data_IF_343417075729
#
_entry.id   IF_343417075729
#
_cell.length_a   1.000
_cell.length_b   1.000
_cell.length_c   1.000
_cell.angle_alpha   90.00
_cell.angle_beta   90.00
_cell.angle_gamma   90.00
#
_symmetry.space_group_name_H-M   'P 1'
#
loop_
_entity.id
_entity.type
_entity.pdbx_description
1 polymer ?
#
# COMPACT_ATOMS: atom_id res chain seq x y z
N UNK A 1 -12.72 -5.99 -14.20
CA UNK A 1 -13.95 -5.81 -12.81
C UNK A 1 -14.96 -5.84 -13.43
N UNK A 2 -15.68 -5.00 -13.92
CA UNK A 2 -17.16 -5.30 -14.88
C UNK A 2 -17.44 -6.67 -14.77
N UNK A 3 -16.59 -7.64 -15.61
CA UNK A 3 -17.16 -9.17 -15.51
C UNK A 3 -16.91 -9.76 -14.79
N UNK A 4 -16.77 -9.48 -13.66
CA UNK A 4 -16.21 -10.27 -12.34
C UNK A 4 -17.67 -9.95 -11.71
N UNK A 5 -19.02 -10.35 -11.80
CA UNK A 5 -20.45 -10.01 -11.54
C UNK A 5 -20.82 -11.68 -11.40
N UNK A 6 -22.31 -11.25 -10.50
CA UNK A 6 -23.57 -12.34 -10.52
C UNK A 6 -23.46 -13.77 -11.33
N UNK A 7 -23.03 -13.03 -12.79
CA UNK A 7 -23.48 -13.77 -13.88
C UNK A 7 -21.76 -15.05 -14.40
N UNK A 8 -20.97 -14.53 -13.65
CA UNK A 8 -19.38 -15.09 -13.15
C UNK A 8 -19.72 -16.23 -12.32
N UNK A 9 -20.05 -15.34 -11.37
CA UNK A 9 -20.19 -16.19 -10.11
C UNK A 9 -21.07 -17.71 -10.34
N UNK A 10 -22.11 -17.53 -10.83
CA UNK A 10 -23.31 -18.32 -11.30
C UNK A 10 -22.49 -19.69 -12.19
N UNK A 11 -21.30 -18.99 -13.64
CA UNK A 11 -20.87 -19.69 -13.89
C UNK A 11 -20.03 -20.44 -13.41
N UNK A 12 -19.25 -19.96 -12.67
CA UNK A 12 -18.09 -20.71 -11.73
C UNK A 12 -19.27 -22.29 -10.89
N UNK A 13 -19.75 -21.65 -10.33
CA UNK A 13 -20.93 -22.69 -8.93
C UNK A 13 -21.54 -23.66 -10.31
N UNK A 14 -21.86 -23.46 -11.26
CA UNK A 14 -22.71 -24.55 -12.34
C UNK A 14 -21.45 -25.51 -13.10
N UNK A 15 -20.14 -25.01 -12.44
CA UNK A 15 -18.52 -25.87 -13.67
C UNK A 15 -18.60 -25.55 -14.67
N UNK A 16 -19.41 -24.51 -15.36
CA UNK A 16 -18.96 -23.75 -16.85
C UNK A 16 -18.00 -23.22 -17.12
N UNK A 17 -16.63 -23.67 -16.41
CA UNK A 17 -15.19 -23.14 -16.67
C UNK A 17 -14.73 -22.74 -17.96
N UNK A 18 -15.31 -23.44 -18.67
CA UNK A 18 -15.10 -23.48 -20.50
C UNK A 18 -15.63 -21.80 -20.58
N UNK A 19 -17.30 -21.66 -20.10
CA UNK A 19 -18.00 -20.61 -20.73
C UNK A 19 -17.39 -19.21 -20.15
N UNK A 20 -17.31 -19.48 -18.43
CA UNK A 20 -16.43 -18.61 -17.40
C UNK A 20 -14.98 -17.95 -18.24
N UNK A 21 -14.08 -19.00 -18.72
CA UNK A 21 -13.67 -18.19 -19.55
C UNK A 21 -13.16 -17.34 -20.49
N UNK A 22 -13.92 -17.69 -21.26
CA UNK A 22 -14.43 -16.66 -22.13
C UNK A 22 -15.02 -15.73 -22.11
N UNK A 23 -16.04 -15.53 -20.75
CA UNK A 23 -16.79 -14.65 -20.70
C UNK A 23 -15.93 -13.10 -19.90
N UNK A 24 -14.75 -14.21 -18.89
CA UNK A 24 -13.85 -13.21 -17.94
C UNK A 24 -12.79 -12.72 -19.13
N UNK A 25 -12.60 -13.25 -20.19
CA UNK A 25 -11.49 -13.00 -20.87
C UNK A 25 -9.91 -13.80 -20.63
N UNK A 26 -10.05 -14.89 -20.17
CA UNK A 26 -9.49 -15.50 -19.44
C UNK A 26 -8.21 -15.63 -19.77
N UNK A 27 -7.87 -15.58 -21.21
CA UNK A 27 -6.58 -15.58 -21.79
C UNK A 27 -5.57 -14.22 -21.20
N UNK A 28 -6.73 -13.09 -21.23
CA UNK A 28 -6.12 -11.43 -20.82
C UNK A 28 -5.58 -11.71 -19.29
N UNK A 29 -6.79 -12.22 -18.39
CA UNK A 29 -6.58 -12.31 -17.28
C UNK A 29 -5.41 -13.44 -16.28
N UNK A 30 -5.38 -14.63 -17.25
CA UNK A 30 -4.31 -15.43 -17.25
C UNK A 30 -3.10 -14.43 -17.23
N UNK A 31 -2.85 -14.00 -18.57
CA UNK A 31 -1.34 -13.03 -18.89
C UNK A 31 -1.36 -12.00 -17.82
N UNK A 32 -1.90 -11.67 -17.20
CA UNK A 32 -2.33 -10.61 -16.28
C UNK A 32 -1.46 -10.91 -15.00
N UNK A 33 -2.12 -12.01 -14.49
CA UNK A 33 -2.11 -12.56 -13.39
C UNK A 33 0.09 -13.25 -13.59
N UNK A 34 -0.10 -14.01 -14.35
CA UNK A 34 1.51 -13.89 -14.99
C UNK A 34 2.06 -12.94 -14.51
N UNK A 35 1.94 -12.12 -15.22
CA UNK A 35 2.63 -10.65 -15.28
C UNK A 35 2.72 -10.42 -13.87
N UNK A 36 1.85 -10.08 -13.06
CA UNK A 36 1.57 -9.94 -11.85
C UNK A 36 2.58 -10.50 -10.42
N UNK A 37 2.99 -12.14 -10.65
CA UNK A 37 3.51 -13.32 -10.35
C UNK A 37 5.13 -12.88 -10.94
N UNK A 38 5.29 -12.91 -12.00
CA UNK A 38 6.68 -12.86 -12.11
C UNK A 38 7.29 -11.03 -11.68
N UNK A 39 6.40 -10.14 -12.00
CA UNK A 39 6.93 -8.71 -11.37
C UNK A 39 6.38 -8.94 -9.83
N UNK A 40 6.35 -9.36 -9.80
CA UNK A 40 6.59 -9.54 -7.88
C UNK A 40 7.45 -10.24 -7.33
N UNK A 41 8.08 -11.01 -7.88
CA UNK A 41 8.94 -11.74 -7.43
C UNK A 41 10.64 -11.47 -8.24
N UNK A 42 10.74 -10.69 -9.16
CA UNK A 42 11.37 -9.85 -9.97
C UNK A 42 11.74 -8.59 -8.74
N UNK A 43 10.87 -7.87 -8.62
CA UNK A 43 10.66 -6.24 -8.24
C UNK A 43 10.89 -6.67 -6.82
N UNK A 44 9.84 -7.12 -6.46
CA UNK A 44 10.64 -7.58 -4.85
C UNK A 44 12.01 -7.92 -4.43
N UNK A 45 12.28 -8.87 -4.96
CA UNK A 45 14.27 -9.33 -4.64
C UNK A 45 15.35 -8.61 -5.51
N UNK A 46 14.42 -7.32 -6.05
CA UNK A 46 15.62 -5.88 -6.50
C UNK A 46 15.76 -5.29 -5.57
N UNK A 47 14.39 -4.54 -5.44
CA UNK A 47 14.36 -3.90 -4.57
C UNK A 47 14.54 -4.22 -2.63
N UNK A 48 14.48 -5.23 -2.43
CA UNK A 48 15.04 -5.50 -1.18
C UNK A 48 16.51 -5.66 -0.91
N UNK A 49 17.46 -6.17 -2.03
CA UNK A 49 18.53 -5.63 -2.71
C UNK A 49 19.34 -4.52 -2.77
N UNK A 50 18.53 -3.43 -3.21
CA UNK A 50 18.64 -2.39 -3.51
C UNK A 50 18.42 -1.21 -1.87
N UNK A 51 17.50 -1.90 -1.34
CA UNK A 51 17.15 -1.28 0.20
C UNK A 51 18.33 -1.69 1.23
N UNK A 52 18.45 -2.64 1.32
CA UNK A 52 19.58 -3.33 1.69
C UNK A 52 20.94 -2.58 1.83
N UNK A 53 21.42 -2.35 0.44
CA UNK A 53 22.31 -1.69 0.49
C UNK A 53 22.92 -0.67 -0.08
N UNK A 54 21.75 0.33 -0.50
CA UNK A 54 21.71 1.97 -1.11
C UNK A 54 19.97 2.76 -0.55
N UNK A 55 20.03 2.39 0.53
CA UNK A 55 19.01 2.32 1.39
C UNK A 55 18.05 4.71 0.83
N UNK A 56 19.41 4.72 1.22
CA UNK A 56 18.77 6.48 0.96
C UNK A 56 18.68 6.75 -0.41
N UNK A 57 19.67 6.10 -1.47
CA UNK A 57 19.20 6.36 -2.83
C UNK A 57 17.63 6.14 -3.35
N UNK A 58 17.48 4.62 -2.91
CA UNK A 58 16.13 4.33 -3.42
C UNK A 58 14.96 5.39 -2.59
N UNK A 59 14.93 5.64 -1.00
CA UNK A 59 14.11 6.15 -0.81
C UNK A 59 14.47 8.23 -1.51
N UNK A 60 15.43 8.56 -1.90
CA UNK A 60 15.61 9.57 -2.46
C UNK A 60 14.50 9.22 -3.92
N UNK A 61 14.77 8.56 -4.65
CA UNK A 61 14.02 7.64 -5.97
C UNK A 61 12.53 7.96 -5.79
N UNK A 62 12.13 7.78 -5.05
CA UNK A 62 10.68 7.29 -4.07
C UNK A 62 10.44 8.69 -4.22
N UNK A 63 10.95 9.58 -3.38
CA UNK A 63 10.49 10.78 -2.59
C UNK A 63 10.38 11.77 -3.89
N UNK A 64 11.40 11.42 -4.97
CA UNK A 64 11.31 12.53 -6.15
C UNK A 64 9.92 11.97 -6.98
N UNK A 65 9.88 10.88 -7.27
CA UNK A 65 8.61 10.07 -7.94
C UNK A 65 7.13 10.44 -7.58
N UNK A 66 7.40 10.65 -5.80
CA UNK A 66 6.35 11.49 -5.50
C UNK A 66 5.89 12.84 -5.32
N UNK A 67 6.93 13.71 -5.51
CA UNK A 67 7.25 15.19 -6.03
C UNK A 67 6.77 14.84 -7.13
N UNK A 68 7.64 14.35 -8.09
CA UNK A 68 7.05 13.94 -9.97
C UNK A 68 5.62 13.74 -9.71
N UNK A 69 4.90 12.92 -8.89
CA UNK A 69 3.21 12.97 -8.97
C UNK A 69 2.25 14.19 -8.32
N UNK A 70 2.76 15.05 -7.22
CA UNK A 70 2.02 16.05 -6.67
C UNK A 70 1.95 16.81 -8.31
N UNK A 71 3.23 16.82 -8.48
CA UNK A 71 3.12 18.25 -9.95
C UNK A 71 2.11 17.83 -11.06
N UNK A 72 2.77 16.30 -11.31
CA UNK A 72 1.20 16.27 -12.23
C UNK A 72 -0.15 16.26 -11.91
N UNK A 73 -0.57 15.76 -10.46
CA UNK A 73 -2.38 15.83 -10.29
C UNK A 73 -2.42 17.50 -10.14
N UNK A 74 -1.28 17.98 -9.80
CA UNK A 74 -1.65 19.79 -9.70
C UNK A 74 -1.74 20.14 -10.84
N UNK A 75 -1.55 20.24 -11.48
CA UNK A 75 -1.21 20.65 -13.49
C UNK A 75 -2.55 20.75 -13.61
N UNK A 76 -3.66 19.85 -13.58
CA UNK A 76 -4.99 20.07 -14.30
C UNK A 76 -5.81 20.87 -12.98
N UNK A 77 -5.15 21.21 -11.67
CA UNK A 77 -5.97 21.61 -10.35
C UNK A 77 -5.76 23.56 -10.34
N UNK A 78 -6.98 23.68 -10.20
CA UNK A 78 -7.42 25.13 -10.14
C UNK A 78 -7.01 25.76 -8.91
N UNK A 79 -5.89 26.31 -8.85
CA UNK A 79 -5.52 26.54 -7.70
C UNK A 79 -6.31 27.88 -6.89
N UNK A 80 -6.93 28.31 -7.52
CA UNK A 80 -7.54 29.79 -7.92
C UNK A 80 -8.85 30.21 -6.35
N UNK A 81 -8.79 29.12 -6.19
CA UNK A 81 -9.98 29.17 -4.95
C UNK A 81 -9.75 28.90 -3.56
N UNK A 82 -10.37 29.82 -2.88
CA UNK A 82 -9.50 30.06 -1.20
C UNK A 82 -10.43 28.74 -0.36
N UNK A 83 -11.45 27.90 -1.07
CA UNK A 83 -11.80 27.04 -0.55
C UNK A 83 -11.15 25.60 -0.62
N UNK A 84 -10.33 25.71 -1.96
CA UNK A 84 -9.35 24.78 -2.33
C UNK A 84 -7.76 24.63 -1.91
N UNK A 85 -7.72 25.98 -1.13
CA UNK A 85 -6.51 26.14 -0.15
C UNK A 85 -6.72 25.38 1.05
N UNK A 86 -7.75 25.81 1.64
CA UNK A 86 -8.04 24.77 3.08
C UNK A 86 -8.14 23.30 2.87
N UNK A 87 -8.73 23.02 1.83
CA UNK A 87 -8.98 21.32 1.35
C UNK A 87 -7.92 20.92 1.29
N UNK A 88 -6.34 21.55 0.83
CA UNK A 88 -5.10 20.84 0.46
C UNK A 88 -4.69 21.26 2.08
N UNK A 89 -4.59 22.35 3.02
CA UNK A 89 -4.13 22.73 4.59
C UNK A 89 -5.02 21.28 5.03
N UNK A 90 -6.10 20.73 4.95
CA UNK A 90 -6.67 19.73 6.00
C UNK A 90 -5.86 18.60 5.34
N UNK A 91 -5.87 18.23 4.06
CA UNK A 91 -4.60 16.95 3.66
C UNK A 91 -3.83 17.29 4.03
N UNK A 92 -3.01 18.33 4.02
CA UNK A 92 -1.74 18.52 4.69
C UNK A 92 -1.32 17.87 5.97
N UNK A 93 -2.42 18.72 7.02
CA UNK A 93 -2.81 18.41 8.33
C UNK A 93 -2.97 16.84 8.60
N UNK A 94 -3.96 16.27 7.87
CA UNK A 94 -4.15 14.91 8.17
C UNK A 94 -2.85 13.97 7.51
N UNK A 95 -2.29 14.22 6.31
CA UNK A 95 -0.94 13.51 5.79
C UNK A 95 0.14 13.36 7.24
N UNK A 96 0.10 14.85 7.42
CA UNK A 96 1.51 14.76 8.77
C UNK A 96 1.13 14.38 9.92
N UNK A 97 -0.10 14.41 10.18
CA UNK A 97 -1.04 13.73 11.60
C UNK A 97 -0.15 12.34 11.58
N UNK A 98 -1.26 11.62 10.71
CA UNK A 98 -0.25 10.33 10.45
C UNK A 98 0.70 9.69 10.29
N UNK A 99 1.77 10.90 9.95
CA UNK A 99 3.02 10.70 9.61
C UNK A 99 3.80 11.06 11.28
N UNK A 100 3.10 11.36 12.12
CA UNK A 100 3.74 11.39 13.84
C UNK A 100 2.54 10.31 14.59
N UNK A 101 2.05 9.54 13.92
CA UNK A 101 1.11 8.84 14.94
C UNK A 101 2.09 7.80 15.01
N UNK A 102 2.39 6.87 16.68
CA UNK A 102 2.87 6.34 17.19
C UNK A 102 1.75 4.62 16.90
N UNK A 103 2.85 3.48 16.75
CA UNK A 103 1.88 2.64 16.59
C UNK A 103 1.31 1.90 18.11
N UNK A 104 -0.47 1.36 17.66
CA UNK A 104 -1.08 1.30 18.68
C UNK A 104 -0.32 -0.12 19.13
N UNK A 105 -0.83 -0.57 20.32
CA UNK A 105 -1.05 -1.88 20.51
C UNK A 105 -1.84 -3.35 19.94
N UNK A 106 -1.11 -4.19 19.65
CA UNK A 106 -2.13 -5.52 18.91
C UNK A 106 -3.38 -5.77 19.81
N UNK A 107 -4.23 -5.57 18.77
CA UNK A 107 -6.27 -6.13 19.18
C UNK A 107 -6.48 -7.33 18.27
N UNK A 108 -6.68 -8.45 18.82
CA UNK A 108 -7.57 -10.12 18.09
C UNK A 108 -8.65 -9.52 18.27
N UNK A 109 -9.76 -8.49 18.36
CA UNK A 109 -11.06 -8.60 18.76
C UNK A 109 -11.12 -8.65 17.15
N UNK A 110 -12.62 -9.71 16.73
CA UNK A 110 -12.69 -9.91 15.58
C UNK A 110 -13.60 -8.66 15.01
N UNK A 111 -14.08 -8.20 15.10
CA UNK A 111 -14.98 -6.81 14.99
C UNK A 111 -14.16 -5.65 14.47
N UNK A 112 -13.06 -5.47 15.33
CA UNK A 112 -11.82 -4.64 15.42
C UNK A 112 -11.08 -5.21 14.17
N UNK A 113 -10.61 -6.11 13.96
CA UNK A 113 -10.16 -6.83 12.64
C UNK A 113 -11.03 -6.47 11.49
N UNK A 114 -11.73 -6.70 11.41
CA UNK A 114 -12.84 -6.30 10.01
C UNK A 114 -12.72 -4.81 10.40
N UNK A 115 -12.97 -4.49 10.69
CA UNK A 115 -13.20 -2.51 10.58
C UNK A 115 -11.20 -1.74 9.60
N UNK A 116 -10.21 -3.13 10.92
CA UNK A 116 -8.78 -2.91 10.11
C UNK A 116 -8.82 -3.43 8.59
N UNK A 117 -9.77 -4.62 7.98
CA UNK A 117 -9.64 -4.95 6.80
C UNK A 117 -10.08 -3.76 5.91
N UNK A 118 -11.46 -2.97 6.44
CA UNK A 118 -12.09 -1.77 5.71
C UNK A 118 -11.41 -0.62 5.49
N UNK A 119 -10.15 -0.52 6.30
CA UNK A 119 -9.59 0.76 6.67
C UNK A 119 -7.61 0.29 5.35
N UNK A 120 -7.57 -0.81 6.10
CA UNK A 120 -6.37 -1.10 5.34
C UNK A 120 -6.59 -1.05 3.72
N UNK A 121 -7.82 -1.77 3.27
CA UNK A 121 -7.94 -1.89 1.52
C UNK A 121 -7.99 -0.23 1.26
N UNK A 122 -8.39 0.17 2.13
CA UNK A 122 -9.06 2.08 1.73
C UNK A 122 -8.31 3.08 1.91
N UNK A 123 -6.74 2.46 2.78
CA UNK A 123 -5.48 3.18 2.57
C UNK A 123 -4.49 2.84 1.25
N UNK A 124 -5.03 1.28 0.73
CA UNK A 124 -4.30 1.24 -0.54
C UNK A 124 -5.03 2.18 -1.92
N UNK A 125 -5.70 2.61 -1.64
CA UNK A 125 -6.71 3.22 -2.80
C UNK A 125 -6.26 4.81 -2.93
N UNK A 126 -5.57 5.20 -1.55
CA UNK A 126 -5.33 6.84 -1.31
C UNK A 126 -4.09 6.75 -1.78
N UNK A 127 -3.65 7.74 -2.99
CA UNK A 127 -2.82 7.66 -3.42
C UNK A 127 -1.56 8.69 -1.63
N UNK A 128 -0.30 7.93 -1.55
CA UNK A 128 0.34 8.32 -0.48
C UNK A 128 0.30 7.84 0.88
N UNK A 129 -0.87 6.82 1.01
CA UNK A 129 -0.95 6.01 1.88
C UNK A 129 -1.06 4.50 1.24
N UNK A 130 -0.09 3.79 2.23
CA UNK A 130 0.26 2.41 2.48
C UNK A 130 -0.79 1.92 2.97
N UNK A 131 -1.92 0.31 2.26
CA UNK A 131 -2.64 0.24 3.53
C UNK A 131 -1.79 -0.59 4.48
N UNK A 132 -0.78 -1.27 4.33
CA UNK A 132 0.48 -1.56 5.08
C UNK A 132 0.27 -1.19 6.23
N UNK A 133 0.93 0.28 5.70
CA UNK A 133 1.56 1.31 6.89
C UNK A 133 0.14 1.69 7.90
N UNK A 134 -1.06 1.98 7.32
CA UNK A 134 -2.25 2.05 8.11
C UNK A 134 -2.24 0.95 9.37
N UNK A 135 -1.90 -0.34 8.70
CA UNK A 135 -1.93 -1.95 9.54
C UNK A 135 -1.01 -1.86 10.70
N UNK A 136 0.23 -1.15 9.50
CA UNK A 136 1.55 -1.09 10.99
C UNK A 136 0.65 0.30 12.20
N UNK A 137 0.27 1.17 12.55
CA UNK A 137 -0.16 2.39 12.66
C UNK A 137 -1.27 2.19 13.64
N UNK A 138 -2.09 1.26 13.45
CA UNK A 138 -3.43 0.61 14.09
C UNK A 138 -2.66 -1.16 14.85
N UNK A 139 -1.29 -0.61 14.62
CA UNK A 139 -0.56 -2.53 15.31
C UNK A 139 -0.96 -3.80 15.49
N UNK A 140 -1.74 -3.99 14.03
CA UNK A 140 -2.42 -5.22 13.69
C UNK A 140 -1.63 -5.87 12.77
N UNK A 141 -0.50 -5.09 11.88
CA UNK A 141 0.06 -5.38 10.92
C UNK A 141 0.46 -7.57 10.81
N UNK A 142 0.95 -7.30 12.06
CA UNK A 142 2.25 -8.62 12.50
C UNK A 142 0.95 -9.89 12.22
N UNK A 143 -0.35 -9.71 13.21
CA UNK A 143 -1.38 -10.29 13.29
C UNK A 143 -1.78 -10.40 11.94
N UNK A 144 -2.58 -9.62 11.41
CA UNK A 144 -3.35 -9.92 9.83
C UNK A 144 -2.12 -10.25 8.78
N UNK A 145 -0.75 -9.77 8.61
CA UNK A 145 -0.53 -10.09 7.35
C UNK A 145 1.06 -11.28 7.31
N UNK A 146 1.23 -11.71 9.12
CA UNK A 146 2.21 -12.60 8.78
C UNK A 146 1.66 -13.24 9.55
N UNK A 147 0.99 -13.53 10.91
CA UNK A 147 1.09 -14.92 11.35
C UNK A 147 -0.58 -15.47 10.89
N UNK A 148 -1.64 -15.08 10.71
CA UNK A 148 -2.78 -15.08 10.23
C UNK A 148 -2.62 -15.73 8.88
N UNK A 149 -1.85 -15.02 7.88
CA UNK A 149 -1.38 -16.00 6.40
C UNK A 149 -0.39 -17.22 6.60
N UNK A 150 0.21 -17.17 7.78
CA UNK A 150 1.28 -18.32 8.05
C UNK A 150 0.26 -19.40 8.36
N UNK A 151 -0.66 -19.18 9.35
CA UNK A 151 -1.23 -20.31 9.93
C UNK A 151 -2.41 -20.76 8.55
N UNK A 152 -3.14 -19.63 7.57
CA UNK A 152 -3.10 -20.15 6.45
C UNK A 152 -2.48 -21.57 6.04
N UNK A 153 -1.10 -21.15 5.50
CA UNK A 153 -0.49 -21.55 5.01
C UNK A 153 0.23 -22.70 5.63
N UNK A 154 0.23 -23.11 6.42
CA UNK A 154 0.46 -24.18 7.51
C UNK A 154 -1.13 -25.29 7.41
N UNK A 155 -2.37 -24.67 7.51
CA UNK A 155 -3.21 -25.41 7.44
C UNK A 155 -3.48 -25.91 5.82
N UNK A 156 -3.53 -25.35 4.96
CA UNK A 156 -3.14 -25.90 3.59
C UNK A 156 -2.52 -27.02 3.75
N UNK A 157 -1.02 -26.49 4.58
CA UNK A 157 -0.50 -27.59 3.82
C UNK A 157 -0.61 -29.19 4.67
N UNK A 158 -1.34 -28.59 5.79
CA UNK A 158 -1.46 -29.84 6.80
C UNK A 158 -3.15 -30.70 6.06
N UNK A 159 -3.77 -29.81 5.36
CA UNK A 159 -4.92 -30.70 4.52
C UNK A 159 -4.23 -31.49 3.61
N UNK A 160 -3.28 -30.61 2.34
CA UNK A 160 -2.57 -31.76 1.62
C UNK A 160 -2.13 -32.91 2.10
N UNK A 161 -1.65 -33.26 3.52
CA UNK A 161 -0.86 -34.27 3.86
C UNK A 161 -2.39 -34.88 4.55
N UNK A 162 -3.44 -34.60 4.31
CA UNK A 162 -4.62 -35.20 5.32
C UNK A 162 -4.63 -35.40 6.90
N UNK A 163 -4.09 -34.27 7.17
CA UNK A 163 -3.92 -33.86 8.76
C UNK A 163 -5.00 -33.04 9.28
N UNK A 164 -5.35 -33.20 10.22
CA UNK A 164 -6.96 -32.60 10.49
C UNK A 164 -6.70 -31.79 11.88
N UNK A 165 -5.38 -32.65 12.39
CA UNK A 165 -4.99 -31.93 14.19
C UNK A 165 -5.04 -30.58 14.14
N UNK A 166 -4.96 -29.47 13.25
CA UNK A 166 -5.15 -28.24 13.23
C UNK A 166 -6.33 -27.54 13.72
N UNK A 167 -7.52 -28.66 14.16
CA UNK A 167 -8.59 -28.32 14.48
C UNK A 167 -8.82 -28.23 16.04
N UNK A 168 -7.89 -28.98 16.43
CA UNK A 168 -7.61 -28.51 18.15
C UNK A 168 -6.71 -28.00 18.33
N UNK A 169 -6.52 -27.31 17.75
CA UNK A 169 -4.98 -26.03 17.67
C UNK A 169 -5.79 -24.79 18.26
N UNK A 170 -6.14 -24.47 19.37
CA UNK A 170 -7.32 -23.41 19.38
C UNK A 170 -6.57 -21.91 18.97
N UNK A 171 -4.88 -21.94 18.82
CA UNK A 171 -4.60 -20.29 18.59
C UNK A 171 -4.65 -20.08 16.91
N UNK A 172 -4.02 -21.44 16.33
CA UNK A 172 -4.32 -21.78 14.78
C UNK A 172 -5.58 -21.33 14.48
N UNK A 173 -6.68 -22.27 15.10
CA UNK A 173 -7.97 -21.52 15.13
C UNK A 173 -8.44 -20.36 15.10
N UNK A 174 -8.26 -19.65 15.80
CA UNK A 174 -8.46 -18.18 16.44
C UNK A 174 -7.53 -17.20 15.03
N UNK A 175 -6.45 -18.01 14.95
CA UNK A 175 -5.71 -16.71 13.88
C UNK A 175 -6.56 -17.06 12.14
N UNK A 176 -6.70 -17.84 12.10
CA UNK A 176 -7.95 -18.52 10.86
C UNK A 176 -9.20 -17.56 10.49
N UNK A 177 -9.87 -17.36 12.34
CA UNK A 177 -10.74 -16.68 12.18
C UNK A 177 -10.55 -15.33 11.86
N UNK A 178 -9.48 -14.64 12.07
CA UNK A 178 -9.24 -13.47 12.43
C UNK A 178 -8.80 -13.41 11.10
N UNK A 179 -7.98 -13.72 10.12
CA UNK A 179 -7.86 -13.69 8.45
C UNK A 179 -8.97 -13.94 8.17
N UNK A 180 -10.33 -14.21 8.27
CA UNK A 180 -11.49 -14.65 8.11
C UNK A 180 -12.49 -13.03 8.12
N UNK A 181 -12.18 -12.70 9.27
CA UNK A 181 -12.79 -11.38 9.91
C UNK A 181 -12.32 -10.14 8.54
N UNK A 182 -10.86 -10.26 8.48
CA UNK A 182 -9.80 -9.46 8.26
C UNK A 182 -9.88 -9.15 6.81
N UNK A 183 -10.23 -10.62 6.27
CA UNK A 183 -10.67 -10.72 4.58
C UNK A 183 -12.26 -10.12 4.15
N UNK A 184 -13.05 -10.61 4.98
CA UNK A 184 -14.35 -9.86 4.94
C UNK A 184 -14.43 -8.24 5.07
N UNK A 185 -13.80 -8.23 5.76
CA UNK A 185 -14.14 -6.40 6.60
C UNK A 185 -13.06 -5.94 4.72
N UNK A 186 -11.86 -6.56 4.27
CA UNK A 186 -11.21 -5.92 3.43
C UNK A 186 -12.03 -6.09 1.94
N UNK A 187 -13.15 -6.85 2.00
CA UNK A 187 -14.51 -6.85 0.87
C UNK A 187 -15.24 -6.17 0.43
N UNK A 188 -15.74 -5.76 1.98
CA UNK A 188 -16.48 -4.78 2.12
C UNK A 188 -15.82 -3.17 2.09
N UNK A 189 -14.44 -3.02 2.40
CA UNK A 189 -13.75 -2.09 1.94
C UNK A 189 -13.85 -1.55 1.12
N UNK A 190 -13.48 -2.82 -0.14
CA UNK A 190 -13.14 -2.59 -1.26
C UNK A 190 -14.35 -2.18 -2.36
N UNK A 191 -15.88 -2.64 -1.92
CA UNK A 191 -16.82 -2.24 -2.46
C UNK A 191 -17.36 -0.68 -1.89
N UNK A 192 -17.58 -0.79 -0.89
CA UNK A 192 -18.12 0.60 -0.26
C UNK A 192 -16.92 1.89 -1.08
N UNK A 193 -15.63 1.71 -0.85
CA UNK A 193 -14.76 2.71 -0.81
C UNK A 193 -14.41 2.64 -2.63
N UNK A 194 -14.78 1.90 -3.28
CA UNK A 194 -15.00 2.25 -4.75
C UNK A 194 -16.06 3.32 -5.14
N UNK A 195 -17.48 2.61 -4.22
CA UNK A 195 -18.53 3.15 -4.43
C UNK A 195 -18.18 4.98 -4.10
N UNK A 196 -17.94 4.85 -2.61
CA UNK A 196 -17.58 6.49 -1.90
C UNK A 196 -16.84 7.44 -2.92
N UNK A 197 -15.71 6.94 -3.17
CA UNK A 197 -14.30 7.28 -3.96
C UNK A 197 -15.32 8.05 -5.64
N UNK A 198 -16.01 6.56 -6.55
CA UNK A 198 -16.73 7.05 -7.50
C UNK A 198 -18.04 8.38 -7.36
N UNK A 199 -18.48 8.38 -6.43
CA UNK A 199 -19.09 9.58 -5.87
C UNK A 199 -18.72 10.52 -6.05
N UNK A 200 -17.62 10.50 -5.21
CA UNK A 200 -16.92 11.96 -4.64
C UNK A 200 -16.27 12.47 -5.40
N UNK A 201 -15.27 11.63 -6.79
CA UNK A 201 -14.73 11.95 -7.96
C UNK A 201 -15.66 12.48 -9.17
N UNK A 202 -16.70 12.13 -8.96
CA UNK A 202 -17.79 12.64 -9.84
C UNK A 202 -17.99 13.65 -9.65
N UNK A 203 -18.88 14.65 -8.02
CA UNK A 203 -19.63 15.72 -7.59
C UNK A 203 -18.79 16.41 -7.40
N UNK A 204 -17.43 16.28 -6.34
CA UNK A 204 -16.74 16.91 -6.07
C UNK A 204 -15.31 17.16 -6.12
N UNK A 205 -15.03 16.66 -7.35
CA UNK A 205 -13.79 16.43 -8.69
C UNK A 205 -12.48 17.20 -7.46
N UNK A 206 -13.09 18.66 -7.51
CA UNK A 206 -11.73 20.00 -7.46
C UNK A 206 -11.20 19.41 -5.61
N UNK A 207 -12.52 19.02 -4.86
CA UNK A 207 -11.96 19.21 -3.61
C UNK A 207 -11.68 17.84 -3.11
N UNK A 208 -11.38 17.00 -3.93
CA UNK A 208 -10.95 15.50 -4.24
C UNK A 208 -9.41 15.49 -4.26
N UNK A 209 -9.22 16.26 -5.27
CA UNK A 209 -7.65 16.61 -6.06
C UNK A 209 -7.11 17.73 -5.07
N UNK A 210 -7.56 18.53 -4.43
CA UNK A 210 -7.11 19.36 -2.77
C UNK A 210 -6.91 18.62 -1.98
N UNK A 211 -7.41 17.27 -1.19
CA UNK A 211 -7.49 16.42 -0.56
C UNK A 211 -6.49 15.91 -0.36
N UNK A 212 -6.36 14.96 -2.09
CA UNK A 212 -5.16 14.35 -2.27
C UNK A 212 -4.16 15.03 -2.30
N UNK A 213 -3.84 15.73 -3.07
CA UNK A 213 -2.55 16.89 -3.18
C UNK A 213 -2.00 17.13 -1.93
N UNK A 214 -2.84 17.66 -0.85
CA UNK A 214 -2.19 18.13 0.62
C UNK A 214 -2.09 16.68 1.15
N UNK A 215 -2.71 15.80 1.08
CA UNK A 215 -2.37 14.79 1.82
C UNK A 215 -0.97 13.81 1.66
N UNK A 216 -0.99 13.66 0.16
CA UNK A 216 1.08 13.52 -0.32
C UNK A 216 1.69 14.33 -0.12
N UNK A 217 1.24 15.65 0.18
CA UNK A 217 2.27 16.85 0.54
C UNK A 217 2.87 16.43 1.77
N UNK A 218 1.41 16.38 2.76
CA UNK A 218 2.07 15.81 4.31
C UNK A 218 2.43 14.76 4.81
N UNK A 219 2.52 13.69 3.74
CA UNK A 219 3.24 12.47 3.92
C UNK A 219 4.51 12.21 3.67
N UNK A 220 5.16 13.45 2.80
CA UNK A 220 6.20 13.57 2.33
C UNK A 220 6.93 12.94 3.00
N UNK A 221 6.83 13.40 4.87
CA UNK A 221 7.32 12.95 5.90
C UNK A 221 8.13 11.49 5.94
N UNK A 222 7.18 10.84 5.77
CA UNK A 222 7.49 9.42 6.01
C UNK A 222 8.32 9.16 5.00
N UNK A 223 8.67 9.17 3.90
CA UNK A 223 9.59 8.82 2.51
C UNK A 223 10.85 9.96 2.67
N UNK A 224 11.09 10.22 3.73
CA UNK A 224 12.34 11.74 3.76
C UNK A 224 13.30 10.85 3.50
N UNK A 225 14.58 11.17 2.49
CA UNK A 225 15.77 10.09 2.13
C UNK A 225 16.56 10.36 3.62
N UNK A 226 16.71 11.19 4.08
CA UNK A 226 17.83 11.28 5.25
C UNK A 226 17.05 10.89 6.88
N UNK A 227 17.38 9.69 6.98
CA UNK A 227 16.51 9.09 7.97
C UNK A 227 17.59 7.99 8.71
N UNK A 228 17.88 7.59 9.91
CA UNK A 228 18.26 6.87 10.52
C UNK A 228 17.33 5.76 10.92
N UNK A 229 17.57 4.23 11.37
CA UNK A 229 16.70 3.72 11.75
C UNK A 229 17.28 4.13 13.33
N UNK A 230 16.28 4.06 14.15
CA UNK A 230 16.12 3.86 15.62
C UNK A 230 15.76 2.22 16.19
N UNK A 231 15.97 2.07 17.21
CA UNK A 231 15.96 0.39 17.48
C UNK A 231 14.92 0.46 19.17
N UNK A 232 14.49 -0.31 19.61
CA UNK A 232 13.58 -0.76 20.49
C UNK A 232 15.02 -0.76 21.67
N UNK A 233 14.55 -0.35 22.74
CA UNK A 233 15.53 -0.71 23.59
C UNK A 233 14.98 -1.46 25.24
N UNK A 234 15.43 -2.27 25.93
CA UNK A 234 14.63 -2.69 26.67
C UNK A 234 15.13 -1.73 27.76
N UNK A 235 14.47 -1.85 29.48
CA UNK A 235 14.63 -0.85 30.92
C UNK A 235 16.10 -0.94 31.00
N UNK A 236 16.61 -1.87 30.52
CA UNK A 236 17.94 -2.08 30.86
C UNK A 236 18.93 -1.28 29.67
N UNK A 237 18.46 -0.78 29.00
CA UNK A 237 19.45 -0.24 28.11
C UNK A 237 20.11 -1.46 26.64
N UNK A 238 19.52 -2.55 26.69
CA UNK A 238 19.77 -3.54 25.56
C UNK A 238 18.60 -3.42 24.67
N UNK A 239 19.21 -3.43 23.13
CA UNK A 239 18.40 -3.93 22.17
C UNK A 239 17.36 -4.56 22.15
N UNK A 240 16.34 -4.57 21.77
CA UNK A 240 15.31 -5.68 21.89
C UNK A 240 15.49 -6.59 20.48
N UNK A 241 15.58 -7.49 20.57
CA UNK A 241 15.17 -8.54 19.32
C UNK A 241 14.54 -9.14 19.35
N UNK A 242 13.46 -9.70 17.95
CA UNK A 242 12.45 -10.47 18.05
C UNK A 242 12.99 -11.89 18.22
N UNK A 243 12.02 -12.91 17.76
CA UNK A 243 11.70 -14.34 18.02
C UNK A 243 13.28 -14.79 17.32
N UNK A 244 13.25 -14.21 16.18
CA UNK A 244 14.62 -14.84 14.90
C UNK A 244 15.59 -14.31 15.06
N UNK A 245 15.94 -13.13 16.45
CA UNK A 245 17.03 -12.38 16.53
C UNK A 245 17.51 -11.28 16.15
N UNK A 246 16.43 -10.67 14.78
CA UNK A 246 16.44 -9.55 14.51
C UNK A 246 16.16 -8.32 15.16
N UNK A 247 17.13 -6.94 15.03
CA UNK A 247 16.44 -6.11 15.88
C UNK A 247 15.20 -5.43 15.31
N UNK A 248 14.34 -5.20 16.13
CA UNK A 248 13.16 -4.90 16.64
C UNK A 248 13.38 -3.06 15.99
N UNK A 249 12.66 -2.96 15.32
CA UNK A 249 12.36 -1.10 14.69
C UNK A 249 11.67 -0.27 15.42
N UNK A 250 12.00 0.68 15.93
CA UNK A 250 10.54 1.43 16.89
C UNK A 250 10.44 2.60 15.85
N UNK A 251 11.32 3.84 15.52
CA UNK A 251 11.55 4.44 14.47
C UNK A 251 12.12 4.91 13.63
N UNK A 252 12.30 6.32 13.12
CA UNK A 252 12.90 7.04 12.07
C UNK A 252 13.26 8.01 12.76
N UNK A 253 14.85 8.02 13.24
CA UNK A 253 15.25 9.57 12.71
C UNK A 253 15.31 10.24 11.80
N UNK A 254 14.79 11.43 11.55
CA UNK A 254 15.25 12.10 10.43
C UNK A 254 15.93 13.62 10.82
N UNK A 255 17.27 13.62 9.72
CA UNK A 255 17.94 14.71 9.58
C UNK A 255 18.56 15.68 8.44
N UNK A 256 18.23 16.92 9.10
CA UNK A 256 18.93 17.38 7.58
C UNK A 256 20.20 17.16 6.37
N UNK A 257 20.28 16.92 5.36
CA UNK A 257 21.23 16.33 5.10
C UNK A 257 22.66 17.78 5.02
N UNK A 258 23.32 17.32 4.94
CA UNK A 258 24.93 17.68 5.22
C UNK A 258 25.25 18.73 3.82
N UNK A 259 25.37 19.14 2.84
CA UNK A 259 25.65 19.62 1.60
C UNK A 259 27.40 19.69 1.31
N UNK A 260 28.01 19.20 2.26
CA UNK A 260 29.17 18.82 1.95
C UNK A 260 29.10 17.43 1.91
N UNK A 261 28.79 16.54 1.81
CA UNK A 261 29.12 15.11 1.54
C UNK A 261 28.35 14.68 0.13
N UNK A 262 29.12 14.72 -0.51
CA UNK A 262 28.95 13.25 -1.78
C UNK A 262 27.35 12.66 -1.87
N UNK A 263 27.71 11.67 -0.44
CA UNK A 263 26.54 10.87 -0.83
C UNK A 263 24.83 11.97 -0.87
N UNK A 264 24.90 13.02 -0.21
CA UNK A 264 24.06 14.05 -0.66
C UNK A 264 23.60 14.13 -1.73
N UNK A 265 24.67 15.03 -2.68
CA UNK A 265 24.41 15.13 -3.66
C UNK A 265 24.29 14.21 -4.85
N UNK A 266 24.82 12.82 -4.19
CA UNK A 266 23.96 11.47 -5.20
C UNK A 266 22.87 11.63 -5.00
N UNK A 267 22.49 11.51 -3.92
CA UNK A 267 20.44 11.33 -3.39
C UNK A 267 19.77 12.45 -3.99
N UNK A 268 20.48 13.42 -4.47
CA UNK A 268 19.35 14.77 -4.79
C UNK A 268 19.47 14.21 -6.09
N UNK A 269 20.57 13.73 -7.20
CA UNK A 269 20.26 13.33 -8.21
C UNK A 269 19.28 12.20 -8.59
N UNK A 270 19.09 11.44 -7.82
CA UNK A 270 18.34 10.24 -7.89
C UNK A 270 16.55 10.67 -7.01
N UNK A 271 16.49 11.58 -6.72
CA UNK A 271 15.62 13.17 -6.39
C UNK A 271 15.00 13.48 -8.06
N UNK A 272 16.18 13.82 -8.71
CA UNK A 272 15.95 14.49 -9.78
C UNK A 272 15.39 12.99 -11.01
N UNK A 273 16.33 12.14 -10.67
CA UNK A 273 15.70 11.10 -11.80
C UNK A 273 14.51 10.38 -11.58
N UNK A 274 13.97 10.43 -10.49
CA UNK A 274 12.66 10.04 -9.81
C UNK A 274 11.87 10.81 -10.49
N UNK A 275 11.65 12.08 -10.09
CA UNK A 275 11.16 13.53 -10.78
C UNK A 275 11.04 13.10 -12.60
N UNK A 276 11.74 12.88 -12.99
CA UNK A 276 11.85 12.86 -14.54
C UNK A 276 11.36 11.28 -14.75
N UNK A 277 11.47 10.17 -14.37
CA UNK A 277 10.52 9.41 -14.42
C UNK A 277 9.55 9.46 -14.64
N UNK A 278 8.37 9.66 -13.77
CA UNK A 278 7.12 9.94 -13.86
C UNK A 278 6.78 11.13 -15.14
N UNK A 279 7.65 11.93 -15.04
CA UNK A 279 7.35 13.01 -15.78
C UNK A 279 6.87 12.46 -17.43
N UNK A 280 8.01 11.37 -17.50
CA UNK A 280 8.78 10.66 -18.86
C UNK A 280 7.80 9.78 -18.99
N UNK A 281 6.83 8.84 -17.93
CA UNK A 281 5.68 8.03 -18.51
C UNK A 281 4.71 9.01 -18.39
N UNK A 282 4.71 9.92 -17.94
CA UNK A 282 2.87 10.57 -18.41
C UNK A 282 3.25 10.97 -19.59
N UNK A 283 4.12 12.05 -20.30
CA UNK A 283 4.30 11.90 -21.87
C UNK A 283 3.72 10.89 -22.51
N UNK A 284 4.84 10.05 -22.37
CA UNK A 284 4.31 8.84 -23.11
C UNK A 284 2.54 8.12 -23.24
N UNK A 285 2.41 8.50 -21.78
CA UNK A 285 0.93 7.72 -22.13
C UNK A 285 -0.22 9.14 -22.83
N UNK A 286 -0.15 9.67 -22.43
CA UNK A 286 -0.54 11.08 -23.01
C UNK A 286 -0.73 11.07 -24.72
N UNK A 287 0.29 10.77 -25.57
CA UNK A 287 0.69 11.32 -26.68
C UNK A 287 0.01 9.28 -27.13
N UNK A 288 -0.04 8.11 -26.47
CA UNK A 288 -0.79 7.09 -26.93
C UNK A 288 -2.24 7.40 -26.46
N UNK A 289 -2.55 7.88 -25.41
CA UNK A 289 -4.21 8.59 -25.77
C UNK A 289 -4.27 8.93 -26.57
N UNK A 290 -4.02 10.19 -27.48
CA UNK A 290 -4.27 11.07 -28.33
C UNK A 290 -4.46 10.33 -29.69
N UNK A 291 -3.26 9.16 -29.91
CA UNK A 291 -3.19 8.78 -30.90
C UNK A 291 -4.51 7.27 -31.54
N UNK A 292 -4.93 6.97 -30.23
CA UNK A 292 -5.99 6.38 -30.56
C UNK A 292 -7.67 6.59 -30.73
N UNK A 293 -7.53 8.27 -29.98
CA UNK A 293 -8.71 9.02 -30.33
C UNK A 293 -9.08 9.60 -31.89
N UNK A 294 -7.74 9.49 -32.65
CA UNK A 294 -7.77 10.25 -33.94
C UNK A 294 -7.64 9.06 -35.40
N UNK A 295 -7.63 7.66 -34.80
CA UNK A 295 -7.79 6.20 -35.67
C UNK A 295 -9.29 5.79 -35.74
#
# INVERSE_FOLDING_TARGET
>A
LQKVNYKAFLLLINGRFRSLYHYVNGKFLGLLILGMVISYFSVSKLLDFLIEHFELYVWSAFFGMIIGSIYYISKDFKLKSFSNLLFILFGIVAGVSISLMEPATENDNLWFVFVCGIIGVSGMTLPGLSGSFILILIGNYVLLLVDSVNALFDTLTDIAKFDFSFVDNQERTNLLKVLTSFTLGSVVGLVTLSHALGYVLKHYKNITYAVIIGFITGSLGVVWPWKEKVFKTRGNGELLKDANGNLVLDNYDRYLPHLTDMTTWIAIFFIILGILIVLGLERYGNKNANTNTNG
#
